data_IF_526821050005
#
_entry.id   IF_526821050005
#
_cell.length_a   1.000
_cell.length_b   1.000
_cell.length_c   1.000
_cell.angle_alpha   90.00
_cell.angle_beta   90.00
_cell.angle_gamma   90.00
#
_symmetry.space_group_name_H-M   'P 1'
#
loop_
_entity.id
_entity.type
_entity.pdbx_description
1 polymer ?
#
# COMPACT_ATOMS: atom_id res chain seq x y z
N UNK A 1 6.71 3.11 -12.40
CA UNK A 1 6.55 4.35 -11.50
C UNK A 1 5.36 5.08 -11.89
N UNK A 2 4.69 5.42 -10.66
CA UNK A 2 3.65 6.97 -11.02
C UNK A 2 3.88 7.80 -11.64
N UNK A 3 3.61 8.06 -13.03
CA UNK A 3 3.72 8.85 -13.81
C UNK A 3 3.60 10.26 -13.00
N UNK A 4 2.10 10.23 -12.79
CA UNK A 4 1.49 11.40 -11.87
C UNK A 4 1.78 12.37 -11.03
N UNK A 5 2.59 11.66 -9.78
CA UNK A 5 3.06 11.98 -8.59
C UNK A 5 4.47 12.55 -8.22
N UNK A 6 5.10 13.13 -7.76
CA UNK A 6 6.93 13.94 -7.74
C UNK A 6 7.44 12.32 -7.20
N UNK A 7 8.30 12.32 -7.68
CA UNK A 7 9.50 11.24 -7.18
C UNK A 7 9.50 11.16 -5.47
N UNK A 8 9.91 12.13 -5.07
CA UNK A 8 9.49 12.50 -3.59
C UNK A 8 9.23 11.36 -2.46
N UNK A 9 7.33 11.60 -3.17
CA UNK A 9 6.50 11.40 -2.55
C UNK A 9 6.28 9.71 -2.97
N UNK A 10 6.23 9.16 -4.06
CA UNK A 10 6.86 7.88 -4.41
C UNK A 10 7.79 7.31 -3.97
N UNK A 11 8.80 7.92 -3.17
CA UNK A 11 10.14 6.82 -2.95
C UNK A 11 9.48 6.60 -1.33
N UNK A 12 9.18 7.67 -0.84
CA UNK A 12 8.32 7.73 0.70
C UNK A 12 7.63 6.94 0.88
N UNK A 13 6.58 6.29 -0.32
CA UNK A 13 5.53 5.35 -0.27
C UNK A 13 6.33 4.75 -0.14
N UNK A 14 7.39 4.30 -0.92
CA UNK A 14 7.48 2.74 -0.76
C UNK A 14 8.56 2.46 -0.33
N UNK A 15 9.37 3.12 1.25
CA UNK A 15 9.86 3.33 2.07
C UNK A 15 9.09 2.48 3.45
N UNK A 16 8.11 3.30 2.76
CA UNK A 16 6.91 2.80 4.49
C UNK A 16 6.18 1.02 3.70
N UNK A 17 5.86 0.96 2.73
CA UNK A 17 5.88 -0.20 2.44
C UNK A 17 6.66 -1.67 2.81
N UNK A 18 7.94 -0.99 2.15
CA UNK A 18 9.11 -1.77 3.29
C UNK A 18 8.86 -2.27 4.71
N UNK A 19 9.09 -0.78 5.11
CA UNK A 19 8.67 -0.81 7.04
C UNK A 19 7.32 -2.03 7.26
N UNK A 20 6.57 -1.93 6.46
CA UNK A 20 4.74 -2.36 6.38
C UNK A 20 5.00 -4.03 5.93
N UNK A 21 6.46 -4.52 5.64
CA UNK A 21 6.93 -5.98 5.18
C UNK A 21 5.77 -6.20 3.51
N UNK A 22 5.65 -5.09 2.75
CA UNK A 22 5.13 -5.54 1.37
C UNK A 22 5.97 -5.66 0.57
N UNK A 23 6.45 -6.13 0.50
CA UNK A 23 7.72 -6.12 -0.65
C UNK A 23 7.46 -6.74 -2.54
N UNK A 24 6.75 -7.72 -2.11
CA UNK A 24 5.94 -7.98 -3.57
C UNK A 24 5.34 -7.56 -3.95
N UNK A 25 4.84 -6.90 -5.61
CA UNK A 25 4.08 -6.23 -6.40
C UNK A 25 2.62 -6.34 -6.03
N UNK A 26 2.36 -7.57 -5.55
CA UNK A 26 0.76 -8.13 -5.40
C UNK A 26 0.13 -7.38 -4.06
N UNK A 27 1.23 -7.70 -3.06
CA UNK A 27 0.93 -7.10 -1.56
C UNK A 27 0.95 -5.48 -1.75
N UNK A 28 1.87 -5.23 -2.49
CA UNK A 28 1.71 -3.48 -2.72
C UNK A 28 0.38 -2.86 -3.25
N UNK A 29 -0.34 -3.70 -4.33
CA UNK A 29 -1.50 -3.27 -5.09
C UNK A 29 -2.66 -3.74 -3.81
N UNK A 30 -2.93 -4.42 -3.34
CA UNK A 30 -3.56 -5.08 -2.33
C UNK A 30 -4.28 -3.74 -1.10
N UNK A 31 -2.88 -3.08 -0.72
CA UNK A 31 -2.97 -2.37 0.29
C UNK A 31 -3.57 -0.98 -0.32
N UNK A 32 -2.59 -0.68 -1.79
CA UNK A 32 -3.06 0.44 -2.47
C UNK A 32 -4.83 0.39 -2.56
N UNK A 33 -5.13 -0.41 -3.53
CA UNK A 33 -6.56 -1.30 -3.16
C UNK A 33 -7.42 -0.65 -2.06
N UNK A 34 -7.09 -1.22 -0.94
CA UNK A 34 -7.59 -1.06 0.41
C UNK A 34 -7.83 0.32 0.77
N UNK A 35 -6.78 1.39 0.75
CA UNK A 35 -6.56 2.25 0.47
C UNK A 35 -7.06 2.98 0.47
N UNK A 36 -7.36 3.67 -1.00
CA UNK A 36 -8.17 4.33 -1.99
C UNK A 36 -9.50 3.71 -1.88
N UNK A 37 -9.87 2.32 -1.76
CA UNK A 37 -11.51 1.69 -2.23
C UNK A 37 -11.45 2.05 -3.73
N UNK A 38 -10.62 1.29 -4.62
CA UNK A 38 -10.44 1.45 -5.70
C UNK A 38 -9.98 -0.02 -6.09
N UNK A 39 -9.87 -0.80 -7.17
CA UNK A 39 -9.30 -1.46 -7.66
C UNK A 39 -7.94 -0.76 -8.51
N UNK A 40 -6.59 -1.51 -8.28
CA UNK A 40 -5.35 -0.88 -8.43
C UNK A 40 -4.84 -2.31 -8.92
N UNK A 41 -4.57 -1.95 -10.29
CA UNK A 41 -4.00 -3.52 -10.95
C UNK A 41 -2.27 -2.79 -11.21
N UNK A 42 -1.67 -1.43 -10.93
CA UNK A 42 -0.95 -1.17 -11.14
C UNK A 42 -0.73 0.15 -10.51
N UNK A 43 0.65 0.25 -10.05
CA UNK A 43 1.04 1.56 -9.35
C UNK A 43 1.26 2.86 -10.18
N UNK A 44 1.04 2.85 -11.22
CA UNK A 44 1.19 3.14 -12.53
C UNK A 44 -0.61 4.11 -12.83
N UNK A 45 -1.36 3.96 -11.82
CA UNK A 45 -2.59 3.94 -12.19
C UNK A 45 -2.90 4.78 -10.74
N UNK A 46 -2.05 5.37 -9.79
CA UNK A 46 -2.19 6.03 -8.65
C UNK A 46 -1.79 7.64 -9.39
N UNK A 47 -2.84 8.31 -8.67
CA UNK A 47 -2.61 9.78 -9.13
C UNK A 47 -2.02 10.21 -7.88
N UNK A 48 -1.62 11.80 -8.03
CA UNK A 48 -1.08 12.37 -6.65
C UNK A 48 -1.83 12.24 -5.55
N UNK A 49 -2.90 12.43 -5.79
CA UNK A 49 -4.00 12.79 -4.68
C UNK A 49 -4.10 10.86 -4.18
N UNK A 50 -3.97 9.67 -4.55
CA UNK A 50 -3.77 8.44 -4.12
C UNK A 50 -2.65 8.13 -3.20
N UNK A 51 -1.20 8.44 -3.95
CA UNK A 51 -0.08 8.37 -3.34
C UNK A 51 -0.24 9.43 -2.43
N UNK A 52 -0.55 10.72 -2.16
CA UNK A 52 -0.27 11.39 -0.58
C UNK A 52 -1.47 10.41 0.03
N UNK A 53 -2.50 10.04 -0.23
CA UNK A 53 -3.57 9.35 0.81
C UNK A 53 -3.11 8.31 1.38
N UNK A 54 -2.33 7.25 0.47
CA UNK A 54 -1.76 6.38 0.85
C UNK A 54 -0.54 6.34 1.85
N UNK A 55 0.75 7.14 1.21
CA UNK A 55 1.66 7.36 2.58
C UNK A 55 0.96 8.13 4.04
N UNK A 56 -0.04 9.30 3.81
CA UNK A 56 -0.19 9.52 5.35
C UNK A 56 -1.02 8.29 5.58
N UNK A 57 -1.56 7.66 5.50
CA UNK A 57 -2.28 6.28 5.90
C UNK A 57 -1.29 5.14 6.86
N UNK A 58 -0.09 4.79 5.63
CA UNK A 58 1.00 4.26 6.32
C UNK A 58 1.84 5.00 7.68
N UNK A 59 2.57 6.50 7.32
CA UNK A 59 2.54 7.26 8.17
C UNK A 59 1.79 7.30 9.65
N UNK A 60 0.64 7.31 9.32
CA UNK A 60 -0.23 7.02 10.94
C UNK A 60 -0.30 5.87 11.44
N UNK A 61 -0.13 4.69 10.04
CA UNK A 61 -0.03 3.04 11.01
C UNK A 61 1.28 2.95 11.50
N UNK A 62 1.95 3.19 11.14
CA UNK A 62 3.87 3.52 11.78
C UNK A 62 3.52 4.15 12.83
N UNK A 63 3.15 5.48 13.10
CA UNK A 63 3.21 6.30 14.21
C UNK A 63 2.19 5.57 15.51
N UNK A 64 1.23 4.73 15.30
CA UNK A 64 0.26 3.86 16.15
C UNK A 64 0.92 2.62 16.39
N UNK A 65 2.40 2.31 15.61
CA UNK A 65 3.04 1.14 15.97
C UNK A 65 2.03 0.04 15.39
N UNK A 66 1.60 -0.13 14.25
CA UNK A 66 0.44 -0.99 13.94
C UNK A 66 0.87 -1.75 11.82
N UNK A 67 1.74 -0.44 11.48
CA UNK A 67 1.90 -0.69 10.25
C UNK A 67 2.39 -2.25 9.29
N UNK A 68 3.16 -3.13 10.27
CA UNK A 68 3.63 -4.51 9.66
C UNK A 68 1.90 -5.10 9.97
N UNK A 69 1.26 -5.51 11.10
CA UNK A 69 0.51 -5.86 10.73
C UNK A 69 -0.97 -5.43 10.15
N UNK A 70 -1.18 -4.27 10.45
CA UNK A 70 -2.10 -3.80 9.04
C UNK A 70 -2.15 -3.98 7.01
N UNK A 71 -0.79 -3.78 7.32
CA UNK A 71 0.13 -4.02 5.63
C UNK A 71 -0.20 -5.84 5.41
N UNK A 72 0.15 -6.59 6.40
CA UNK A 72 0.12 -8.18 6.29
C UNK A 72 -1.29 -8.67 6.06
N UNK A 73 -2.12 -8.58 7.02
CA UNK A 73 -3.34 -8.43 7.50
C UNK A 73 -4.13 -8.57 5.63
N UNK A 74 -3.78 -7.19 5.37
CA UNK A 74 -4.53 -6.91 3.89
C UNK A 74 -3.95 -7.51 2.79
N UNK A 75 -2.60 -7.58 2.92
CA UNK A 75 -1.75 -8.57 2.05
C UNK A 75 -2.12 -9.65 1.80
N UNK A 76 -2.77 -10.09 2.82
CA UNK A 76 -3.13 -11.66 2.75
C UNK A 76 -4.78 -11.61 2.69
N UNK A 77 -5.45 -10.71 3.23
CA UNK A 77 -6.87 -10.84 2.74
C UNK A 77 -7.28 -10.70 1.64
N UNK A 78 -6.58 -9.90 0.90
CA UNK A 78 -6.99 -9.71 -0.57
C UNK A 78 -6.14 -10.82 -1.53
N UNK A 79 -5.53 -11.51 -1.33
CA UNK A 79 -4.81 -12.74 -1.65
C UNK A 79 -5.50 -14.48 -1.61
N UNK A 80 -6.36 -13.78 -0.22
CA UNK A 80 -7.05 -15.30 0.63
C UNK A 80 -8.73 -14.95 0.66
N UNK A 81 -9.46 -15.06 -0.66
CA UNK A 81 -10.24 -16.14 -1.01
C UNK A 81 -9.80 -17.69 -0.83
N UNK A 82 -8.99 -17.72 -0.28
CA UNK A 82 -8.81 -19.63 0.02
C UNK A 82 -8.74 -19.34 1.57
N UNK A 83 -9.36 -19.88 2.49
CA UNK A 83 -9.54 -20.84 3.67
C UNK A 83 -8.19 -21.76 3.69
N UNK A 84 -7.14 -21.55 4.79
CA UNK A 84 -6.30 -22.99 5.07
C UNK A 84 -7.20 -23.40 5.98
N UNK A 85 -8.18 -24.51 5.34
CA UNK A 85 -8.05 -25.31 6.53
C UNK A 85 -7.24 -27.01 5.89
#
# INVERSE_FOLDING_TARGET
MAPNAPAPLVRRMFALFREGGVECRPHRLAVCSFITWRSVESTNDLTERDVRAIGATLEYWKACGVIEYRCRRIANTLQGAVPNV
#
